data_IF_181498974872
#
_entry.id   IF_181498974872
#
_cell.length_a   1.000
_cell.length_b   1.000
_cell.length_c   1.000
_cell.angle_alpha   90.00
_cell.angle_beta   90.00
_cell.angle_gamma   90.00
#
_symmetry.space_group_name_H-M   'P 1'
#
loop_
_entity.id
_entity.type
_entity.pdbx_description
1 polymer ?
#
# COMPACT_ATOMS: atom_id res chain seq x y z
N UNK A 1 21.30 53.12 20.81
CA UNK A 1 21.11 51.75 21.02
C UNK A 1 20.39 51.06 19.63
N UNK A 2 21.41 49.96 19.06
CA UNK A 2 20.66 48.97 18.04
C UNK A 2 20.58 48.00 18.95
N UNK A 3 18.94 47.77 19.06
CA UNK A 3 18.52 46.44 19.39
C UNK A 3 18.88 45.33 18.45
N UNK A 4 19.58 44.72 19.02
CA UNK A 4 20.30 43.28 18.34
C UNK A 4 19.28 42.56 19.14
N UNK A 5 17.70 42.45 18.26
CA UNK A 5 16.98 41.45 18.53
C UNK A 5 17.69 40.52 17.81
N UNK A 6 18.41 39.21 18.26
CA UNK A 6 18.55 37.70 17.48
C UNK A 6 17.07 36.99 17.33
N UNK A 7 16.93 36.73 16.29
CA UNK A 7 15.52 36.41 16.28
C UNK A 7 15.94 35.20 15.65
N UNK A 8 15.81 34.42 16.53
CA UNK A 8 15.45 32.54 16.82
C UNK A 8 15.31 32.20 15.71
N UNK A 9 14.03 32.67 14.85
CA UNK A 9 13.83 32.41 13.39
C UNK A 9 14.59 32.34 12.04
N UNK A 10 15.01 33.25 12.21
CA UNK A 10 16.61 33.93 11.59
C UNK A 10 17.73 32.78 11.31
N UNK A 11 17.67 32.80 12.51
CA UNK A 11 19.15 31.95 12.69
C UNK A 11 18.87 30.71 12.78
N UNK A 12 17.60 30.12 12.89
CA UNK A 12 17.22 28.59 12.77
C UNK A 12 17.25 28.90 11.17
N UNK A 13 16.75 29.64 10.54
CA UNK A 13 16.61 29.40 9.02
C UNK A 13 17.74 29.53 8.12
N UNK A 14 19.13 30.12 8.83
CA UNK A 14 20.51 30.46 8.64
C UNK A 14 21.15 28.85 8.34
N UNK A 15 20.96 28.12 9.76
CA UNK A 15 21.76 26.85 10.16
C UNK A 15 21.07 25.85 9.15
N UNK A 16 19.65 26.11 9.47
CA UNK A 16 18.97 24.69 8.33
C UNK A 16 19.28 24.76 6.78
N UNK A 17 19.77 25.83 6.52
CA UNK A 17 19.93 26.06 4.92
C UNK A 17 21.51 26.40 4.65
N UNK A 18 22.20 26.03 5.73
CA UNK A 18 23.68 25.99 5.97
C UNK A 18 23.84 23.53 6.08
N UNK A 19 23.38 23.54 6.86
CA UNK A 19 23.48 22.27 7.60
C UNK A 19 22.51 21.17 7.93
N UNK A 20 21.05 22.26 7.14
CA UNK A 20 20.03 21.11 6.58
C UNK A 20 20.21 19.77 5.76
N UNK A 21 19.83 18.31 6.55
CA UNK A 21 19.70 17.57 5.74
C UNK A 21 18.38 16.74 5.24
N UNK A 22 18.35 16.43 4.12
CA UNK A 22 16.97 15.88 3.65
C UNK A 22 16.78 14.86 3.92
N UNK A 23 15.00 14.41 4.32
CA UNK A 23 14.47 13.30 4.64
C UNK A 23 13.30 13.46 3.88
N UNK A 24 12.69 11.94 4.08
CA UNK A 24 11.13 11.58 3.72
C UNK A 24 10.58 11.19 4.67
N UNK A 25 8.42 11.20 4.70
CA UNK A 25 8.18 10.51 5.66
C UNK A 25 7.73 9.45 4.60
N UNK A 26 7.06 8.18 5.62
CA UNK A 26 7.53 6.71 4.78
C UNK A 26 5.57 6.71 4.45
N UNK A 27 4.76 7.97 4.65
CA UNK A 27 3.14 8.24 4.35
C UNK A 27 3.28 9.09 2.90
N UNK A 28 4.15 9.68 2.61
CA UNK A 28 4.80 10.60 1.78
C UNK A 28 5.93 10.94 1.03
N UNK A 29 6.65 9.33 0.70
CA UNK A 29 7.86 9.29 0.33
C UNK A 29 8.26 10.25 -0.68
N UNK A 30 7.45 10.52 -1.56
CA UNK A 30 8.00 11.85 -3.05
C UNK A 30 8.35 12.91 -2.27
N UNK A 31 7.77 13.40 -1.15
CA UNK A 31 8.34 14.93 -0.59
C UNK A 31 9.07 14.72 -0.02
N UNK A 32 10.27 15.67 -0.17
CA UNK A 32 11.73 15.75 0.45
C UNK A 32 11.34 17.13 1.77
N UNK A 33 11.86 16.85 2.96
CA UNK A 33 11.43 17.85 3.76
C UNK A 33 13.02 18.36 4.10
N UNK A 34 13.28 18.92 4.87
CA UNK A 34 14.68 19.44 5.64
C UNK A 34 14.83 19.68 7.13
N UNK A 35 16.00 18.93 7.58
CA UNK A 35 15.65 19.28 9.10
C UNK A 35 17.45 19.16 9.82
N UNK A 36 17.34 19.34 10.82
CA UNK A 36 18.57 19.38 11.53
C UNK A 36 18.64 18.16 12.40
N UNK A 37 19.79 17.23 11.94
CA UNK A 37 19.34 16.56 13.04
C UNK A 37 20.75 16.03 14.09
N UNK A 38 20.59 15.89 15.31
CA UNK A 38 21.74 15.86 16.33
C UNK A 38 21.54 14.81 17.39
N UNK A 39 22.66 14.05 17.76
CA UNK A 39 23.22 13.54 18.56
C UNK A 39 22.55 13.99 20.15
N UNK A 40 22.11 12.83 20.54
CA UNK A 40 21.75 12.96 21.97
C UNK A 40 22.66 12.15 23.18
N UNK A 41 23.62 13.46 23.59
CA UNK A 41 24.44 13.01 24.54
C UNK A 41 24.01 12.54 25.88
N UNK A 42 23.08 12.52 26.06
CA UNK A 42 22.33 11.28 27.41
C UNK A 42 22.42 10.07 27.05
N UNK A 43 23.12 9.75 28.27
CA UNK A 43 23.80 8.53 28.61
C UNK A 43 22.39 7.28 28.97
N UNK A 44 21.35 7.98 29.33
CA UNK A 44 20.00 7.24 29.57
C UNK A 44 18.91 7.31 28.43
N UNK A 45 19.33 7.68 27.31
CA UNK A 45 18.21 7.58 25.98
C UNK A 45 19.14 7.15 25.05
N UNK A 46 20.53 5.69 25.09
CA UNK A 46 20.18 5.05 23.87
C UNK A 46 21.63 5.57 22.91
N UNK A 47 22.10 5.17 22.02
CA UNK A 47 22.94 5.38 21.13
C UNK A 47 22.24 5.49 19.71
N UNK A 48 20.88 4.76 19.48
CA UNK A 48 20.23 4.96 18.42
C UNK A 48 19.13 6.02 18.38
N UNK A 49 19.35 7.30 19.39
CA UNK A 49 18.57 8.52 19.05
C UNK A 49 19.18 9.47 19.53
N UNK A 50 18.08 10.20 18.30
CA UNK A 50 18.65 11.75 17.56
C UNK A 50 17.65 12.83 18.15
N UNK A 51 17.91 14.00 18.17
CA UNK A 51 16.77 14.87 18.29
C UNK A 51 16.60 14.82 16.53
N UNK A 52 15.85 15.74 15.93
CA UNK A 52 15.06 16.05 15.00
C UNK A 52 15.05 17.79 14.87
N UNK A 53 15.07 18.84 14.45
CA UNK A 53 14.53 20.06 14.28
C UNK A 53 14.07 20.27 13.11
N UNK A 54 12.83 20.58 12.68
CA UNK A 54 12.61 21.18 11.56
C UNK A 54 11.16 22.28 11.24
N UNK A 55 11.08 22.61 10.16
CA UNK A 55 9.93 23.40 10.40
C UNK A 55 8.27 22.21 9.89
N UNK A 56 9.18 21.29 9.63
CA UNK A 56 7.94 20.24 8.90
C UNK A 56 7.20 19.78 10.60
N UNK A 57 5.88 20.10 10.21
CA UNK A 57 4.76 18.90 11.44
C UNK A 57 4.96 17.27 11.30
N UNK A 58 5.36 16.59 12.20
CA UNK A 58 5.41 15.81 11.83
C UNK A 58 4.60 14.64 13.70
N UNK A 59 3.97 14.22 13.28
CA UNK A 59 3.08 13.19 14.81
C UNK A 59 4.47 11.82 15.03
N UNK A 60 3.98 11.75 16.40
CA UNK A 60 4.59 10.56 16.92
C UNK A 60 3.86 9.45 16.14
N UNK A 61 4.60 7.98 16.15
CA UNK A 61 4.51 7.47 15.24
C UNK A 61 4.81 7.65 13.80
N UNK A 62 5.15 8.86 13.07
CA UNK A 62 5.57 8.82 11.86
C UNK A 62 6.95 8.03 11.48
N UNK A 63 7.21 7.05 10.37
CA UNK A 63 8.18 6.95 10.33
C UNK A 63 8.95 7.84 9.27
N UNK A 64 10.13 8.27 9.71
CA UNK A 64 10.82 8.94 8.37
C UNK A 64 12.57 8.35 8.00
N UNK A 65 12.27 8.88 6.66
CA UNK A 65 13.37 8.32 5.95
C UNK A 65 14.99 9.00 6.14
N UNK A 66 16.18 9.21 6.11
CA UNK A 66 17.27 9.46 6.01
C UNK A 66 18.55 9.22 6.08
N UNK A 67 19.58 9.69 5.54
CA UNK A 67 20.81 8.58 4.84
C UNK A 67 20.33 7.41 4.53
N UNK A 68 18.51 6.95 3.79
CA UNK A 68 18.71 5.31 3.91
C UNK A 68 17.95 4.64 5.19
N UNK A 69 17.94 5.36 5.75
CA UNK A 69 17.78 4.91 7.70
C UNK A 69 16.51 5.09 7.60
N UNK A 70 16.10 4.30 8.10
CA UNK A 70 14.58 4.84 8.63
C UNK A 70 14.65 4.83 10.29
N UNK A 71 14.05 6.12 10.65
CA UNK A 71 13.54 6.46 12.02
C UNK A 71 12.06 6.52 12.13
N UNK A 72 11.88 6.50 13.81
CA UNK A 72 10.64 6.76 13.96
C UNK A 72 9.97 7.41 15.52
N UNK A 73 9.48 8.08 14.64
CA UNK A 73 9.18 9.74 15.64
C UNK A 73 8.10 9.09 17.15
N UNK A 74 9.42 9.03 18.25
CA UNK A 74 9.13 8.45 19.44
C UNK A 74 8.14 9.64 20.13
N UNK A 75 8.49 11.38 20.21
CA UNK A 75 7.56 12.55 20.90
C UNK A 75 8.17 13.44 20.20
N UNK A 76 7.13 14.57 19.91
CA UNK A 76 7.85 15.83 20.55
C UNK A 76 7.98 16.18 21.61
N UNK A 77 8.80 17.38 21.08
CA UNK A 77 9.50 17.94 22.49
C UNK A 77 8.27 19.60 22.21
N UNK A 78 7.34 19.65 23.19
CA UNK A 78 6.23 20.81 23.05
C UNK A 78 6.96 21.99 24.10
N UNK A 79 8.13 21.37 25.41
CA UNK A 79 8.36 22.83 25.53
C UNK A 79 9.27 23.72 25.02
N UNK A 80 9.76 23.21 23.99
CA UNK A 80 11.08 23.92 22.91
C UNK A 80 10.31 25.04 22.17
N UNK A 81 8.94 24.94 21.76
CA UNK A 81 8.33 25.38 20.88
C UNK A 81 7.68 27.07 20.62
N UNK A 82 9.07 27.39 20.58
CA UNK A 82 9.05 29.17 19.76
C UNK A 82 8.44 29.41 18.82
N UNK A 83 7.48 28.63 18.48
CA UNK A 83 6.89 29.18 16.79
C UNK A 83 7.80 29.35 15.45
N UNK A 84 8.90 28.58 15.81
CA UNK A 84 10.48 28.72 14.58
C UNK A 84 10.54 27.62 14.54
N UNK A 85 10.25 26.59 15.09
CA UNK A 85 10.95 25.12 14.66
C UNK A 85 10.06 24.48 15.43
N UNK A 86 10.12 22.80 14.67
CA UNK A 86 9.06 21.47 15.77
C UNK A 86 10.98 20.97 16.11
N UNK A 87 10.75 20.47 17.54
CA UNK A 87 11.87 19.91 18.45
C UNK A 87 10.81 17.91 18.52
N UNK A 88 11.99 16.98 18.01
CA UNK A 88 11.06 15.66 17.82
C UNK A 88 12.13 14.96 18.06
N UNK A 89 12.19 13.88 19.01
CA UNK A 89 13.34 12.82 19.18
C UNK A 89 12.70 11.76 18.24
N UNK A 90 13.97 11.29 17.71
CA UNK A 90 13.74 9.95 16.42
C UNK A 90 14.34 9.13 17.03
N UNK A 91 14.07 8.12 16.64
CA UNK A 91 14.58 6.60 16.93
C UNK A 91 15.19 5.99 15.75
N UNK A 92 16.17 5.33 15.58
CA UNK A 92 16.36 4.36 14.46
C UNK A 92 15.95 3.01 14.57
N UNK A 93 15.06 2.88 13.32
CA UNK A 93 14.42 1.55 13.31
C UNK A 93 15.27 0.49 12.19
N UNK A 94 15.82 0.06 12.76
CA UNK A 94 16.82 -1.37 12.36
C UNK A 94 16.15 -2.39 11.51
N UNK A 95 15.05 -2.93 12.40
CA UNK A 95 14.37 -3.91 11.75
C UNK A 95 12.75 -3.84 11.11
N UNK A 96 13.20 -4.49 9.64
CA UNK A 96 12.10 -5.14 9.35
C UNK A 96 11.31 -6.05 9.76
N UNK A 97 10.32 -6.12 10.32
CA UNK A 97 9.93 -7.26 11.41
C UNK A 97 8.56 -8.24 10.35
N UNK A 98 8.58 -8.97 10.33
CA UNK A 98 7.68 -9.77 9.25
C UNK A 98 6.31 -10.43 10.65
N UNK A 99 5.40 -10.10 10.55
CA UNK A 99 4.00 -10.50 11.58
C UNK A 99 3.30 -11.44 10.40
N UNK A 100 2.83 -12.12 11.25
CA UNK A 100 1.70 -13.03 10.81
C UNK A 100 0.44 -12.59 11.00
N UNK A 101 -0.29 -11.76 10.11
CA UNK A 101 -1.74 -11.00 10.76
C UNK A 101 -2.77 -11.79 9.82
N UNK A 102 -3.74 -12.64 10.32
CA UNK A 102 -4.74 -13.22 9.86
C UNK A 102 -3.90 -14.35 8.90
N UNK A 103 -3.14 -14.73 8.72
CA UNK A 103 -2.24 -15.60 7.71
C UNK A 103 -1.39 -14.67 6.55
N UNK A 104 -1.60 -13.75 6.71
CA UNK A 104 -0.66 -12.29 6.25
C UNK A 104 -0.03 -11.94 6.34
N UNK A 105 0.89 -11.92 5.82
CA UNK A 105 2.71 -11.34 6.03
C UNK A 105 2.75 -10.26 6.11
N UNK A 106 2.97 -9.39 6.83
CA UNK A 106 3.10 -7.73 6.99
C UNK A 106 4.59 -7.41 7.31
N UNK A 107 5.24 -6.85 6.75
CA UNK A 107 6.17 -6.15 7.30
C UNK A 107 5.85 -4.55 7.49
N UNK A 108 6.34 -4.57 8.83
CA UNK A 108 6.52 -3.40 9.71
C UNK A 108 7.97 -3.41 10.38
N UNK A 109 8.46 -2.02 9.91
CA UNK A 109 9.48 -0.99 10.60
C UNK A 109 9.47 -0.97 11.84
N UNK A 110 10.20 -1.41 12.79
CA UNK A 110 10.48 -0.92 13.90
C UNK A 110 11.46 -1.12 14.37
N UNK A 111 11.74 -0.60 15.77
CA UNK A 111 12.64 -1.56 16.65
C UNK A 111 12.80 -2.21 17.91
N UNK A 112 13.84 -3.33 18.09
CA UNK A 112 13.52 -4.07 19.46
C UNK A 112 14.33 -4.01 20.71
N UNK A 113 14.41 -4.23 21.58
CA UNK A 113 14.65 -3.97 23.19
C UNK A 113 14.74 -5.32 23.43
N UNK A 114 15.62 -5.08 24.38
CA UNK A 114 15.15 -6.46 25.43
C UNK A 114 15.08 -5.72 26.85
N UNK A 115 13.81 -6.42 27.69
CA UNK A 115 13.28 -6.26 28.97
C UNK A 115 14.55 -6.19 29.81
N UNK A 116 15.14 -5.11 29.90
CA UNK A 116 15.77 -4.63 31.53
C UNK A 116 14.93 -4.39 32.66
N UNK A 117 14.86 -5.23 33.61
CA UNK A 117 14.19 -4.86 34.80
C UNK A 117 15.12 -4.56 35.52
N UNK A 118 14.93 -3.55 36.17
CA UNK A 118 15.77 -2.53 37.29
C UNK A 118 15.83 -3.28 38.65
N UNK A 119 16.15 -3.75 39.08
CA UNK A 119 17.06 -4.39 40.71
C UNK A 119 16.79 -3.00 41.60
N UNK A 120 15.99 -2.32 42.30
CA UNK A 120 15.98 -1.47 43.00
C UNK A 120 15.90 -1.72 44.34
N UNK A 121 15.48 -3.41 44.95
CA UNK A 121 15.54 -3.60 46.37
C UNK A 121 16.01 -5.01 46.53
N UNK A 122 17.77 -5.80 46.64
CA UNK A 122 17.86 -6.96 47.19
C UNK A 122 17.23 -8.49 47.09
N UNK A 123 16.08 -8.22 46.53
CA UNK A 123 15.44 -9.44 45.71
C UNK A 123 15.89 -9.94 44.17
N UNK A 124 16.50 -11.04 44.69
CA UNK A 124 16.94 -11.58 43.19
C UNK A 124 15.37 -12.02 42.31
N UNK A 125 15.69 -11.02 41.02
CA UNK A 125 14.26 -11.30 40.50
C UNK A 125 15.17 -12.25 39.33
N UNK A 126 14.47 -13.71 38.83
CA UNK A 126 14.81 -14.53 37.93
C UNK A 126 13.90 -13.40 36.97
N UNK A 127 15.33 -12.91 35.81
CA UNK A 127 14.78 -12.23 34.92
C UNK A 127 14.22 -13.07 33.86
N UNK A 128 13.25 -13.23 33.27
CA UNK A 128 12.66 -14.32 32.22
C UNK A 128 13.92 -14.19 30.88
N UNK A 129 14.71 -15.06 30.58
CA UNK A 129 15.74 -14.84 29.38
C UNK A 129 14.31 -15.09 28.46
N UNK A 130 14.15 -14.60 27.45
CA UNK A 130 13.74 -14.22 26.09
C UNK A 130 12.41 -13.22 26.10
N UNK A 131 12.41 -12.03 26.66
CA UNK A 131 11.40 -11.43 26.54
C UNK A 131 11.73 -10.37 26.20
N UNK A 132 11.16 -9.52 24.49
CA UNK A 132 11.63 -8.63 24.16
C UNK A 132 10.33 -7.34 23.78
N UNK A 133 10.44 -6.45 23.69
CA UNK A 133 9.78 -5.47 23.58
C UNK A 133 9.78 -4.59 21.97
N UNK A 134 8.62 -4.97 21.48
CA UNK A 134 9.43 -4.43 20.30
C UNK A 134 8.17 -3.17 19.46
N UNK A 135 8.99 -1.97 19.48
CA UNK A 135 8.13 -0.64 19.22
C UNK A 135 8.00 -0.38 17.62
N UNK A 136 6.89 -0.26 17.05
CA UNK A 136 6.41 -0.04 15.73
C UNK A 136 5.00 0.77 15.74
N UNK A 137 5.15 2.22 14.51
CA UNK A 137 4.04 2.84 14.44
C UNK A 137 2.81 1.99 14.57
N UNK A 138 2.06 3.12 15.21
CA UNK A 138 0.56 2.26 14.94
C UNK A 138 0.01 2.99 13.86
N UNK A 139 -0.48 1.64 12.88
CA UNK A 139 -0.98 1.87 11.72
C UNK A 139 -2.80 1.07 11.71
N UNK A 140 -3.04 0.93 10.79
CA UNK A 140 -4.42 0.13 10.39
C UNK A 140 -4.20 -1.48 10.22
N UNK A 141 -2.58 -1.81 10.16
CA UNK A 141 -2.19 -2.63 9.91
C UNK A 141 -1.73 -3.73 11.07
N UNK A 142 -0.44 -2.20 12.13
CA UNK A 142 0.23 -3.36 13.18
C UNK A 142 -1.15 -3.16 14.27
N UNK A 143 -2.33 -1.89 13.95
CA UNK A 143 -3.48 -2.70 15.29
C UNK A 143 -4.07 -3.97 15.48
N UNK A 144 -4.14 -4.27 14.06
CA UNK A 144 -4.55 -6.02 14.03
C UNK A 144 -3.73 -6.69 14.76
N UNK A 145 -2.56 -6.71 15.10
CA UNK A 145 -1.71 -7.42 15.69
C UNK A 145 -2.88 -7.78 17.55
N UNK A 146 -2.12 -9.02 17.67
CA UNK A 146 -3.35 -9.47 18.55
C UNK A 146 -2.08 -10.39 19.47
N UNK A 147 -2.51 -10.56 20.62
CA UNK A 147 -2.06 -11.32 21.94
C UNK A 147 -2.14 -13.25 21.24
N UNK A 148 -0.98 -13.41 20.94
CA UNK A 148 -0.45 -15.23 20.80
C UNK A 148 -0.34 -14.97 19.54
N UNK A 149 -0.37 -14.01 18.61
CA UNK A 149 0.43 -13.86 16.79
C UNK A 149 2.23 -13.66 17.45
N UNK A 150 2.56 -14.84 15.93
CA UNK A 150 3.48 -15.43 16.49
C UNK A 150 4.85 -14.26 14.78
N UNK A 151 6.09 -14.20 15.37
CA UNK A 151 6.93 -13.31 14.24
C UNK A 151 8.44 -14.10 14.37
N UNK A 152 9.00 -14.47 13.30
CA UNK A 152 10.29 -14.43 13.59
C UNK A 152 11.46 -13.60 13.22
N UNK A 153 12.55 -13.46 14.28
CA UNK A 153 13.34 -12.45 14.10
C UNK A 153 14.50 -13.01 14.99
N UNK A 154 15.42 -12.42 14.62
CA UNK A 154 17.02 -12.48 15.35
C UNK A 154 17.50 -14.79 15.32
N UNK A 155 16.47 -15.22 14.23
CA UNK A 155 16.82 -16.53 14.31
C UNK A 155 16.08 -17.28 15.33
N UNK A 156 14.65 -16.91 16.06
CA UNK A 156 13.96 -16.93 16.92
C UNK A 156 12.99 -16.96 16.50
N UNK A 157 12.20 -17.87 17.31
CA UNK A 157 10.18 -17.72 17.44
C UNK A 157 9.92 -16.75 18.44
N UNK A 158 8.96 -15.85 17.88
CA UNK A 158 8.80 -15.22 19.10
C UNK A 158 7.27 -15.50 19.21
N UNK A 159 6.37 -15.01 20.01
CA UNK A 159 4.81 -14.66 20.53
C UNK A 159 4.35 -13.44 20.87
N UNK A 160 3.34 -12.82 20.25
CA UNK A 160 2.90 -11.60 21.16
C UNK A 160 2.06 -12.10 22.52
N UNK A 161 2.87 -11.51 23.81
CA UNK A 161 2.37 -11.44 25.26
C UNK A 161 1.59 -10.29 25.33
N UNK A 162 1.90 -9.22 25.37
CA UNK A 162 1.28 -7.93 25.13
C UNK A 162 1.20 -6.77 24.59
N UNK A 163 0.32 -6.10 24.45
CA UNK A 163 0.14 -4.96 23.74
C UNK A 163 -0.19 -3.73 24.62
N UNK A 164 0.95 -2.83 24.17
CA UNK A 164 0.71 -1.29 25.13
C UNK A 164 0.16 -0.10 24.03
N UNK A 165 -0.40 0.53 23.95
CA UNK A 165 -1.29 1.43 23.23
C UNK A 165 -1.34 2.82 23.72
N UNK A 166 -0.47 2.80 25.17
CA UNK A 166 -0.45 4.04 25.80
C UNK A 166 0.21 5.29 25.15
N UNK A 167 0.97 5.26 24.68
CA UNK A 167 1.41 6.25 23.62
C UNK A 167 1.13 6.69 22.08
N UNK A 168 0.47 7.34 21.81
CA UNK A 168 -0.51 7.87 20.77
C UNK A 168 0.74 7.71 19.40
N UNK A 169 0.05 7.40 18.24
CA UNK A 169 0.74 6.87 17.42
C UNK A 169 1.76 5.61 17.32
N UNK A 170 1.76 5.03 18.61
CA UNK A 170 2.81 4.10 18.75
C UNK A 170 1.94 2.88 19.32
N UNK A 171 2.89 1.25 19.14
CA UNK A 171 2.58 0.38 19.39
C UNK A 171 3.39 -0.25 20.15
N UNK A 172 3.58 -0.53 21.40
CA UNK A 172 4.47 -1.57 21.49
C UNK A 172 4.29 -2.83 22.55
N UNK A 173 4.78 -4.11 21.64
CA UNK A 173 4.51 -5.16 21.67
C UNK A 173 5.46 -5.95 22.67
N UNK A 174 4.90 -6.41 23.75
CA UNK A 174 5.57 -7.53 24.52
C UNK A 174 5.90 -9.00 23.81
N UNK A 175 6.86 -9.16 23.54
CA UNK A 175 6.88 -10.67 22.86
C UNK A 175 8.03 -11.62 23.56
N UNK A 176 7.65 -13.01 24.01
CA UNK A 176 8.17 -14.09 24.86
C UNK A 176 8.61 -15.01 23.60
N UNK A 177 9.76 -15.79 23.70
CA UNK A 177 10.17 -16.35 23.18
C UNK A 177 9.61 -17.86 22.82
N UNK A 178 9.25 -18.39 21.58
CA UNK A 178 8.43 -19.15 21.37
C UNK A 178 9.10 -20.36 20.87
N UNK A 179 8.58 -21.71 21.12
CA UNK A 179 9.20 -22.83 20.40
C UNK A 179 9.23 -22.63 18.89
N UNK A 180 10.37 -22.75 18.74
CA UNK A 180 10.35 -23.10 16.58
C UNK A 180 9.52 -23.99 16.15
N UNK A 181 8.36 -24.17 15.17
CA UNK A 181 7.55 -25.19 14.72
C UNK A 181 7.74 -25.32 13.24
N UNK A 182 7.61 -26.56 13.10
CA UNK A 182 7.79 -27.42 11.79
C UNK A 182 7.02 -26.17 10.24
N UNK A 183 7.75 -25.85 9.43
CA UNK A 183 7.31 -25.12 8.58
C UNK A 183 8.22 -23.70 9.02
N UNK A 184 8.55 -22.96 9.96
CA UNK A 184 9.34 -22.10 10.36
C UNK A 184 10.38 -21.96 9.26
N UNK A 185 10.44 -20.57 8.70
CA UNK A 185 11.42 -20.08 8.31
C UNK A 185 12.74 -19.11 8.96
N UNK A 186 13.67 -19.56 9.73
CA UNK A 186 14.41 -18.73 10.39
C UNK A 186 15.01 -17.79 9.65
N UNK A 187 15.33 -18.52 8.51
CA UNK A 187 16.27 -17.26 7.12
C UNK A 187 15.63 -16.36 6.87
N UNK A 188 14.40 -16.46 6.19
CA UNK A 188 13.76 -15.18 5.56
C UNK A 188 12.95 -14.72 6.82
N UNK A 189 12.94 -15.13 7.82
CA UNK A 189 12.05 -14.79 9.46
C UNK A 189 10.28 -14.83 8.99
N UNK A 190 10.23 -15.87 8.09
CA UNK A 190 9.05 -16.33 8.03
C UNK A 190 8.24 -17.23 8.98
N UNK A 191 7.21 -16.89 9.71
CA UNK A 191 6.34 -17.88 11.05
C UNK A 191 5.64 -19.18 10.14
N UNK A 192 6.21 -20.32 10.27
CA UNK A 192 4.90 -21.00 9.73
C UNK A 192 3.40 -20.82 9.30
N UNK A 193 2.50 -21.38 8.13
CA UNK A 193 1.26 -21.32 7.58
C UNK A 193 1.13 -20.13 7.64
N UNK A 194 2.05 -18.83 7.65
CA UNK A 194 2.01 -17.46 6.80
C UNK A 194 2.20 -17.51 5.83
N UNK A 195 2.16 -16.54 4.94
CA UNK A 195 1.59 -16.26 3.69
C UNK A 195 1.64 -15.17 3.04
N UNK A 196 3.30 -14.23 1.91
CA UNK A 196 3.44 -13.06 1.65
C UNK A 196 2.23 -13.05 0.21
N UNK A 197 1.31 -12.00 0.30
CA UNK A 197 0.26 -11.96 -0.48
C UNK A 197 0.74 -10.75 -1.18
N UNK A 198 1.39 -10.96 -2.20
CA UNK A 198 1.39 -9.77 -3.73
C UNK A 198 0.66 -10.32 -4.72
N UNK A 199 -0.50 -9.72 -5.03
CA UNK A 199 -1.70 -10.11 -5.96
C UNK A 199 -1.47 -8.96 -6.94
N UNK A 200 -0.88 -9.55 -8.30
CA UNK A 200 -1.04 -8.57 -9.11
C UNK A 200 -2.39 -8.84 -10.27
N UNK A 201 -2.67 -7.74 -10.75
CA UNK A 201 -3.86 -8.21 -11.57
C UNK A 201 -3.97 -7.40 -12.75
N UNK A 202 -3.79 -8.19 -14.00
CA UNK A 202 -4.01 -7.53 -15.58
C UNK A 202 -4.75 -8.30 -15.97
N UNK A 203 -5.38 -7.23 -17.05
CA UNK A 203 -6.65 -7.31 -17.55
C UNK A 203 -6.74 -7.40 -19.30
N UNK A 204 -7.36 -7.82 -20.23
CA UNK A 204 -6.76 -7.74 -21.60
C UNK A 204 -8.32 -7.94 -22.31
N UNK A 205 -8.56 -7.23 -22.88
CA UNK A 205 -7.89 -6.09 -23.41
C UNK A 205 -8.54 -4.80 -22.19
N UNK A 206 -7.33 -3.90 -22.18
CA UNK A 206 -7.31 -2.79 -21.00
C UNK A 206 -8.38 -1.82 -21.54
N UNK A 207 -8.73 -1.62 -22.76
CA UNK A 207 -9.99 -0.85 -23.26
C UNK A 207 -11.20 -1.77 -24.30
N UNK A 208 -12.21 -1.78 -24.41
CA UNK A 208 -13.13 -2.00 -25.05
C UNK A 208 -13.60 -1.02 -26.22
N UNK A 209 -13.73 -1.22 -27.32
CA UNK A 209 -14.36 -0.21 -28.89
C UNK A 209 -14.87 -1.14 -29.54
N UNK A 210 -16.19 -1.48 -29.44
CA UNK A 210 -16.94 -2.46 -30.14
C UNK A 210 -18.29 -1.89 -30.44
N UNK A 211 -19.28 -2.62 -31.70
CA UNK A 211 -19.91 -1.93 -32.24
C UNK A 211 -21.33 -2.88 -31.51
N UNK A 212 -22.73 -1.72 -31.15
CA UNK A 212 -23.63 -2.67 -30.96
C UNK A 212 -23.88 -3.39 -31.31
N UNK A 213 -24.33 -4.96 -30.68
CA UNK A 213 -24.50 -5.85 -30.93
C UNK A 213 -24.00 -6.92 -30.82
N UNK A 214 -22.35 -6.43 -30.73
CA UNK A 214 -21.82 -7.92 -30.35
C UNK A 214 -20.92 -7.74 -28.89
N UNK A 215 -20.19 -8.52 -29.28
CA UNK A 215 -19.31 -9.07 -27.76
C UNK A 215 -18.21 -9.06 -27.72
N UNK A 216 -17.15 -8.80 -26.96
CA UNK A 216 -15.79 -8.85 -26.40
C UNK A 216 -15.45 -9.31 -25.54
N UNK A 217 -14.55 -10.84 -25.40
CA UNK A 217 -14.02 -11.62 -24.22
C UNK A 217 -12.90 -10.09 -22.94
N UNK A 218 -13.30 -10.58 -21.78
CA UNK A 218 -11.95 -9.94 -21.35
C UNK A 218 -11.84 -11.19 -20.52
N UNK A 219 -10.22 -11.40 -20.54
CA UNK A 219 -9.46 -11.86 -19.60
C UNK A 219 -8.27 -11.45 -18.64
N UNK A 220 -8.54 -12.29 -17.44
CA UNK A 220 -8.01 -11.89 -16.43
C UNK A 220 -7.69 -12.49 -16.01
N UNK A 221 -5.98 -11.76 -15.52
CA UNK A 221 -5.22 -13.07 -15.01
C UNK A 221 -4.57 -11.93 -13.66
N UNK A 222 -5.06 -12.90 -12.43
CA UNK A 222 -4.11 -12.89 -11.25
C UNK A 222 -2.72 -14.02 -10.74
N UNK A 223 -1.84 -13.07 -10.41
CA UNK A 223 -0.65 -13.67 -9.86
C UNK A 223 -0.31 -13.07 -8.39
N UNK A 224 0.23 -14.36 -7.85
CA UNK A 224 0.52 -13.69 -6.03
C UNK A 224 2.14 -14.19 -6.20
N UNK A 225 2.90 -12.92 -5.86
CA UNK A 225 4.09 -12.76 -5.95
C UNK A 225 4.73 -13.30 -7.29
N UNK A 226 4.56 -13.32 -8.59
CA UNK A 226 4.95 -13.51 -9.78
C UNK A 226 4.32 -15.11 -10.20
N UNK A 227 3.35 -15.65 -9.66
CA UNK A 227 3.06 -17.10 -9.66
C UNK A 227 1.57 -17.01 -9.96
N UNK A 228 1.07 -17.15 -11.49
CA UNK A 228 -0.10 -17.10 -11.71
C UNK A 228 -0.92 -18.01 -10.64
N UNK A 229 -2.35 -17.43 -10.52
CA UNK A 229 -3.34 -18.25 -9.47
C UNK A 229 -4.43 -18.91 -10.71
N UNK A 230 -4.23 -19.96 -10.62
CA UNK A 230 -5.16 -20.94 -11.52
C UNK A 230 -6.90 -20.96 -10.80
N UNK A 231 -8.13 -20.58 -11.78
CA UNK A 231 -9.32 -20.52 -11.42
C UNK A 231 -9.57 -19.38 -10.77
N UNK A 232 -8.87 -17.74 -10.32
CA UNK A 232 -9.44 -17.19 -9.61
C UNK A 232 -10.75 -16.65 -9.40
N UNK A 233 -11.50 -16.41 -8.43
CA UNK A 233 -12.52 -15.84 -8.07
C UNK A 233 -13.11 -14.72 -8.59
N UNK A 234 -13.76 -14.04 -9.25
CA UNK A 234 -13.64 -13.21 -10.35
C UNK A 234 -14.78 -12.67 -10.46
N UNK A 235 -15.46 -11.68 -10.10
CA UNK A 235 -16.79 -10.72 -10.22
C UNK A 235 -16.78 -9.28 -11.04
N UNK A 236 -17.70 -9.58 -12.20
CA UNK A 236 -17.60 -8.74 -13.35
C UNK A 236 -18.98 -7.66 -12.71
N UNK A 237 -18.65 -6.22 -13.44
CA UNK A 237 -19.98 -5.28 -13.46
C UNK A 237 -19.73 -4.23 -14.41
N UNK A 238 -21.23 -3.77 -15.12
CA UNK A 238 -20.91 -2.62 -15.60
C UNK A 238 -21.28 -1.28 -14.99
N UNK A 239 -21.16 -0.20 -14.92
CA UNK A 239 -21.15 0.44 -14.29
C UNK A 239 -22.91 1.45 -15.09
N UNK A 240 -22.71 1.10 -16.58
CA UNK A 240 -24.34 1.40 -17.62
C UNK A 240 -24.47 -0.17 -18.23
N UNK A 241 -25.44 -0.24 -17.57
CA UNK A 241 -26.18 -1.61 -18.05
C UNK A 241 -26.84 -1.27 -19.26
N UNK A 242 -27.74 -0.06 -19.85
CA UNK A 242 -28.22 0.13 -21.15
C UNK A 242 -26.94 0.33 -22.19
N UNK A 243 -25.75 0.51 -21.91
CA UNK A 243 -24.69 0.90 -22.77
C UNK A 243 -24.22 -0.60 -22.89
N UNK A 244 -23.01 -1.45 -22.07
CA UNK A 244 -23.12 -2.47 -22.50
C UNK A 244 -23.30 -3.11 -20.62
N UNK A 245 -23.49 -4.90 -21.36
CA UNK A 245 -23.35 -6.02 -20.07
C UNK A 245 -22.17 -6.27 -19.67
N UNK A 246 -21.93 -7.50 -18.62
CA UNK A 246 -20.61 -8.25 -18.46
C UNK A 246 -21.71 -9.62 -18.02
N UNK A 247 -21.07 -10.70 -18.35
CA UNK A 247 -21.81 -11.90 -17.82
C UNK A 247 -20.61 -12.20 -16.48
N UNK A 248 -20.86 -13.45 -16.15
CA UNK A 248 -19.98 -14.32 -14.67
C UNK A 248 -18.35 -14.47 -15.27
N UNK A 249 -18.61 -15.20 -17.06
CA UNK A 249 -17.31 -15.60 -17.99
C UNK A 249 -17.10 -13.86 -18.52
N UNK A 250 -17.21 -13.26 -17.88
CA UNK A 250 -16.40 -11.58 -18.33
C UNK A 250 -16.81 -11.52 -19.89
N UNK A 251 -17.48 -11.66 -20.53
CA UNK A 251 -18.08 -11.88 -21.98
C UNK A 251 -18.85 -10.19 -21.81
N UNK A 252 -18.69 -9.27 -22.60
CA UNK A 252 -18.90 -8.18 -22.50
C UNK A 252 -20.00 -8.10 -23.89
N UNK A 253 -21.10 -7.39 -23.41
CA UNK A 253 -22.27 -7.47 -24.20
C UNK A 253 -22.35 -6.10 -24.80
N UNK A 254 -22.59 -5.45 -25.86
CA UNK A 254 -22.69 -4.32 -26.57
C UNK A 254 -24.20 -3.83 -26.51
N UNK A 255 -24.87 -3.23 -25.94
CA UNK A 255 -25.93 -2.97 -25.58
C UNK A 255 -26.74 -1.89 -27.09
N UNK A 256 -26.08 -0.46 -26.71
CA UNK A 256 -26.44 0.65 -27.15
C UNK A 256 -25.23 1.45 -27.06
N UNK A 257 -24.90 2.20 -28.38
CA UNK A 257 -24.16 3.54 -28.67
C UNK A 257 -24.21 4.48 -27.02
N UNK A 258 -22.48 4.36 -26.82
CA UNK A 258 -22.21 5.49 -25.48
C UNK A 258 -20.88 5.07 -25.02
N UNK A 259 -20.50 5.75 -24.05
CA UNK A 259 -19.83 5.36 -23.17
C UNK A 259 -20.05 4.57 -21.83
N UNK A 260 -19.09 3.78 -21.13
CA UNK A 260 -19.34 3.12 -20.16
C UNK A 260 -17.62 2.57 -19.43
N UNK A 261 -18.46 1.99 -18.18
CA UNK A 261 -16.85 1.07 -17.66
C UNK A 261 -17.09 -0.41 -16.79
N UNK A 262 -16.48 -1.51 -17.60
CA UNK A 262 -16.58 -2.57 -16.91
C UNK A 262 -15.65 -2.57 -15.98
N UNK A 263 -15.88 -2.93 -14.65
CA UNK A 263 -15.28 -3.08 -13.31
C UNK A 263 -15.16 -4.57 -13.46
N UNK A 264 -13.63 -5.11 -13.20
CA UNK A 264 -13.28 -6.39 -12.80
C UNK A 264 -12.95 -6.33 -11.59
N UNK A 265 -13.27 -7.73 -10.74
CA UNK A 265 -12.49 -7.29 -9.13
C UNK A 265 -12.37 -8.59 -8.68
N UNK A 266 -11.20 -8.80 -7.74
CA UNK A 266 -10.73 -10.27 -7.40
C UNK A 266 -10.69 -9.96 -5.83
N UNK A 267 -10.96 -10.72 -4.74
CA UNK A 267 -11.12 -10.55 -3.58
C UNK A 267 -9.89 -11.78 -3.25
N UNK A 268 -8.96 -11.12 -2.85
CA UNK A 268 -7.63 -11.59 -2.43
C UNK A 268 -7.74 -12.40 -1.13
N UNK A 269 -6.53 -13.55 -0.43
CA UNK A 269 -6.67 -13.87 1.09
C UNK A 269 -6.86 -13.06 1.67
N UNK A 270 -5.65 -12.09 1.77
CA UNK A 270 -5.77 -11.08 2.15
C UNK A 270 -6.60 -9.99 2.80
N UNK A 271 -7.64 -10.92 2.68
CA UNK A 271 -8.82 -9.33 2.54
C UNK A 271 -8.74 -8.48 2.05
N UNK A 272 -8.21 -8.29 1.18
CA UNK A 272 -8.37 -6.99 0.17
C UNK A 272 -9.03 -7.18 -1.25
N UNK A 273 -9.67 -6.26 -1.62
CA UNK A 273 -10.49 -6.33 -2.98
C UNK A 273 -9.55 -5.68 -3.99
N UNK A 274 -9.09 -6.30 -4.76
CA UNK A 274 -8.30 -5.64 -6.28
C UNK A 274 -9.75 -5.34 -7.28
N UNK A 275 -9.31 -4.33 -7.89
CA UNK A 275 -10.08 -4.13 -8.89
C UNK A 275 -9.53 -3.28 -10.24
N UNK A 276 -9.92 -3.62 -11.31
CA UNK A 276 -9.71 -2.80 -12.78
C UNK A 276 -10.87 -2.59 -13.32
N UNK A 277 -10.56 -1.23 -13.46
CA UNK A 277 -11.66 -0.15 -14.37
C UNK A 277 -11.35 -0.42 -16.26
N UNK A 278 -12.25 -1.10 -16.99
CA UNK A 278 -11.88 -0.86 -18.60
C UNK A 278 -12.60 -0.15 -19.40
N UNK A 279 -12.39 1.35 -19.51
CA UNK A 279 -13.01 1.88 -20.61
C UNK A 279 -13.85 1.65 -21.67
N UNK A 280 -15.06 1.37 -21.72
CA UNK A 280 -15.38 0.69 -22.94
C UNK A 280 -16.58 1.94 -23.52
N UNK A 281 -16.33 1.92 -24.91
CA UNK A 281 -17.11 2.80 -26.36
C UNK A 281 -17.58 1.89 -27.00
N UNK A 282 -19.13 1.90 -26.69
CA UNK A 282 -20.07 1.04 -27.71
C UNK A 282 -20.16 2.08 -29.38
N UNK A 283 -19.70 1.92 -30.54
CA UNK A 283 -20.36 2.23 -31.29
C UNK A 283 -22.01 2.42 -31.76
N UNK A 284 -22.32 2.75 -33.21
CA UNK A 284 -23.71 3.22 -33.19
C UNK A 284 -23.49 1.99 -34.62
N UNK A 285 -24.28 0.95 -34.57
CA UNK A 285 -24.31 0.20 -35.89
C UNK A 285 -24.67 1.26 -36.76
N UNK A 286 -23.84 1.25 -38.01
CA UNK A 286 -23.58 2.16 -39.21
C UNK A 286 -24.68 1.13 -40.45
N UNK A 287 -25.81 1.06 -40.49
CA UNK A 287 -27.02 0.47 -41.44
C UNK A 287 -26.31 0.41 -42.86
N UNK A 288 -25.31 -0.65 -43.34
CA UNK A 288 -24.76 -0.65 -44.71
C UNK A 288 -26.23 -0.60 -45.72
N UNK A 289 -26.55 0.25 -46.54
CA UNK A 289 -27.74 0.03 -47.39
C UNK A 289 -27.08 -0.54 -48.74
N UNK A 290 -27.37 -1.80 -49.02
CA UNK A 290 -26.86 -2.55 -50.51
C UNK A 290 -28.29 -1.71 -51.62
N UNK A 291 -27.81 -1.09 -52.24
CA UNK A 291 -28.54 -0.73 -53.42
C UNK A 291 -28.28 -1.31 -54.94
N UNK A 292 -29.24 -1.81 -55.32
CA UNK A 292 -29.18 -2.34 -56.87
C UNK A 292 -29.86 -1.49 -57.88
N UNK A 293 -28.55 -1.65 -58.82
CA UNK A 293 -29.15 -1.14 -60.03
C UNK A 293 -28.88 -1.87 -61.29
N UNK A 294 -29.90 -1.11 -62.13
CA UNK A 294 -29.76 -1.93 -63.87
C UNK A 294 -29.47 -0.44 -64.42
N UNK A 295 -28.07 -0.84 -65.00
CA UNK A 295 -27.32 -0.56 -65.67
C UNK A 295 -26.76 0.90 -64.94
N UNK A 296 -27.84 2.11 -64.82
CA UNK A 296 -27.73 3.59 -64.17
C UNK A 296 -29.14 3.93 -63.46
N UNK A 297 -29.81 3.02 -63.25
CA UNK A 297 -30.96 3.46 -62.25
C UNK A 297 -30.99 2.46 -61.38
N UNK A 298 -31.38 2.76 -60.18
CA UNK A 298 -31.64 2.13 -58.75
C UNK A 298 -32.80 1.16 -58.86
N UNK A 299 -33.21 -0.29 -58.67
CA UNK A 299 -33.78 -1.02 -58.88
C UNK A 299 -34.75 -0.71 -57.20
N UNK A 300 -35.57 -0.16 -57.33
CA UNK A 300 -36.84 -0.03 -55.98
C UNK A 300 -38.07 -1.06 -56.01
N UNK A 301 -38.18 -1.90 -56.32
CA UNK A 301 -38.93 -2.92 -56.30
C UNK A 301 -38.77 -4.16 -56.18
N UNK A 302 -39.27 -5.07 -55.41
CA UNK A 302 -39.39 -6.26 -55.13
C UNK A 302 -40.24 -7.41 -55.72
N UNK A 303 -39.85 -8.69 -56.06
CA UNK A 303 -38.41 -9.47 -55.79
C UNK A 303 -37.40 -9.10 -56.91
N UNK A 304 -35.89 -8.41 -56.18
CA UNK A 304 -34.72 -8.84 -56.64
C UNK A 304 -34.75 -9.69 -57.19
N UNK A 305 -34.39 -10.11 -59.03
CA UNK A 305 -33.50 -10.99 -59.62
C UNK A 305 -32.11 -10.91 -59.92
N UNK A 306 -30.67 -10.31 -59.52
CA UNK A 306 -29.57 -9.86 -60.06
C UNK A 306 -29.54 -11.01 -62.06
N UNK A 307 -29.90 -9.63 -62.93
CA UNK A 307 -29.03 -10.14 -64.12
C UNK A 307 -27.71 -10.28 -64.39
N UNK A 308 -27.09 -11.12 -65.18
CA UNK A 308 -25.84 -10.92 -65.29
C UNK A 308 -24.77 -9.41 -65.31
N UNK A 309 -26.00 -8.13 -66.17
CA UNK A 309 -25.93 -6.96 -65.85
C UNK A 309 -25.95 -6.14 -64.70
N UNK A 310 -26.28 -6.06 -63.77
CA UNK A 310 -26.57 -5.73 -62.72
C UNK A 310 -24.98 -5.23 -61.92
N UNK A 311 -24.86 -4.52 -61.50
CA UNK A 311 -24.12 -4.02 -60.75
C UNK A 311 -24.50 -3.53 -59.21
N UNK A 312 -23.09 -4.79 -57.78
CA UNK A 312 -23.71 -4.09 -56.56
C UNK A 312 -23.20 -3.26 -55.73
N UNK A 313 -23.88 -2.48 -55.34
CA UNK A 313 -22.61 -1.02 -54.61
C UNK A 313 -23.26 -1.44 -53.21
N UNK A 314 -22.06 -1.64 -52.40
CA UNK A 314 -21.97 -1.78 -50.95
C UNK A 314 -21.88 -0.61 -50.36
N UNK A 315 -22.35 0.34 -49.57
CA UNK A 315 -21.71 1.50 -49.47
C UNK A 315 -21.80 1.67 -47.83
#
# INVERSE_FOLDING_TARGET
MVDNYFNIGDTYNIVENTFGEEFTISTNPTDVYTGLFHKIDDKNKGIDTMYLLTNTYLQQGNVIKHRNINYLVITKNEEDNQDTYNKYIVRKCPYNINFSINTSMNVVTGYIETKTIDVTTGQTVILPTGTIIVTVPLSVTTNQIKINDRFIKMKSAWKVTGLDLSLEGLLKITADIDTVQEGDDLINEIPSGSYFYNYTMTVSPESINIDAGTTQQITTTITNSGNTIDNPTLTYASDNTDIATVDSSGVASAIAEGNCNIIVSFAGADGNTYTKTIPTVINAVVAKTVRFFNSTSEITTQPYKLLNADTVTIT
#
